data_IF_966327906292
#
_entry.id   IF_966327906292
#
_cell.length_a   1.000
_cell.length_b   1.000
_cell.length_c   1.000
_cell.angle_alpha   90.00
_cell.angle_beta   90.00
_cell.angle_gamma   90.00
#
_symmetry.space_group_name_H-M   'P 1'
#
loop_
_entity.id
_entity.type
_entity.pdbx_description
1 polymer ?
#
# COMPACT_ATOMS: atom_id res chain seq x y z
N UNK A 1 -43.14 3.44 5.41
CA UNK A 1 -42.30 2.22 4.96
C UNK A 1 -41.49 2.40 3.70
N UNK A 2 -42.16 3.55 2.75
CA UNK A 2 -40.85 3.38 1.57
C UNK A 2 -39.72 3.92 2.35
N UNK A 3 -39.13 4.90 3.25
CA UNK A 3 -38.23 5.23 3.82
C UNK A 3 -37.07 4.40 4.61
N UNK A 4 -37.95 3.80 5.11
CA UNK A 4 -37.08 2.41 5.70
C UNK A 4 -36.11 1.36 4.50
N UNK A 5 -37.10 1.51 3.71
CA UNK A 5 -36.18 0.49 2.72
C UNK A 5 -35.17 0.77 1.94
N UNK A 6 -35.21 2.36 1.58
CA UNK A 6 -34.55 3.04 1.32
C UNK A 6 -33.46 3.16 1.73
N UNK A 7 -33.65 3.17 3.33
CA UNK A 7 -32.31 3.63 4.00
C UNK A 7 -31.27 1.97 4.11
N UNK A 8 -32.03 0.74 4.46
CA UNK A 8 -31.23 -0.54 4.60
C UNK A 8 -30.85 -0.65 2.83
N UNK A 9 -31.16 -0.37 1.93
CA UNK A 9 -30.85 -0.56 0.51
C UNK A 9 -29.52 0.49 0.80
N UNK A 10 -29.26 2.11 0.79
CA UNK A 10 -28.54 2.41 0.86
C UNK A 10 -26.73 1.82 2.16
N UNK A 11 -27.53 1.70 3.00
CA UNK A 11 -26.42 0.81 3.93
C UNK A 11 -26.16 -0.12 3.71
N UNK A 12 -26.86 -1.77 2.59
CA UNK A 12 -26.26 -2.60 2.26
C UNK A 12 -25.41 -1.89 1.17
N UNK A 13 -25.93 -1.18 0.17
CA UNK A 13 -24.69 -0.77 -1.15
C UNK A 13 -23.69 -0.44 -0.30
N UNK A 14 -23.78 0.34 0.65
CA UNK A 14 -22.17 0.99 0.85
C UNK A 14 -21.59 -0.62 2.03
N UNK A 15 -21.73 -0.98 2.43
CA UNK A 15 -21.51 -2.78 2.93
C UNK A 15 -21.02 -3.28 1.75
N UNK A 16 -21.71 -3.09 0.91
CA UNK A 16 -21.25 -4.12 -0.21
C UNK A 16 -20.31 -3.21 -1.12
N UNK A 17 -20.11 -1.88 -1.01
CA UNK A 17 -19.19 -1.02 -1.86
C UNK A 17 -17.85 -1.84 -1.24
N UNK A 18 -17.79 -1.32 0.27
CA UNK A 18 -16.33 -1.57 1.04
C UNK A 18 -16.08 -3.15 1.49
N UNK A 19 -17.01 -3.45 1.43
CA UNK A 19 -16.46 -5.46 1.27
C UNK A 19 -16.09 -5.47 -0.27
N UNK A 20 -16.60 -4.77 -1.43
CA UNK A 20 -15.59 -5.52 -2.27
C UNK A 20 -14.21 -4.61 -2.67
N UNK A 21 -14.26 -3.22 -1.93
CA UNK A 21 -13.22 -2.76 -2.05
C UNK A 21 -12.04 -3.62 -1.28
N UNK A 22 -12.33 -4.05 0.14
CA UNK A 22 -11.13 -5.03 1.19
C UNK A 22 -11.25 -6.33 0.09
N UNK A 23 -12.10 -6.83 -0.62
CA UNK A 23 -11.61 -8.06 -1.26
C UNK A 23 -10.66 -7.57 -2.29
N UNK A 24 -10.90 -6.35 -2.96
CA UNK A 24 -9.83 -5.93 -4.20
C UNK A 24 -8.34 -5.40 -3.50
N UNK A 25 -8.56 -5.35 -2.34
CA UNK A 25 -7.24 -4.42 -1.19
C UNK A 25 -6.45 -5.65 -0.31
N UNK A 26 -6.75 -7.51 -0.74
CA UNK A 26 -6.20 -8.15 -0.59
C UNK A 26 -5.19 -8.87 -1.23
N UNK A 27 -5.61 -8.70 -2.69
CA UNK A 27 -4.63 -9.74 -3.54
C UNK A 27 -3.24 -9.19 -3.73
N UNK A 28 -2.96 -8.36 -3.49
CA UNK A 28 -1.12 -7.93 -3.84
C UNK A 28 -0.22 -8.70 -2.40
N UNK A 29 -0.68 -8.62 -1.52
CA UNK A 29 -0.09 -9.31 -0.50
C UNK A 29 -0.14 -10.71 -0.70
N UNK A 30 -1.55 -11.63 -1.02
CA UNK A 30 -1.90 -12.64 -1.70
C UNK A 30 -0.57 -13.35 -2.61
N UNK A 31 -0.66 -12.71 -3.85
CA UNK A 31 0.64 -12.98 -4.89
C UNK A 31 1.87 -12.89 -4.29
N UNK A 32 1.90 -11.51 -3.20
CA UNK A 32 3.68 -11.46 -2.79
C UNK A 32 3.95 -12.74 -2.14
N UNK A 33 2.57 -13.21 -0.45
CA UNK A 33 2.85 -14.50 -0.09
C UNK A 33 3.20 -15.16 -1.30
N UNK A 34 2.49 -15.92 -2.17
CA UNK A 34 2.44 -17.40 -3.15
C UNK A 34 3.78 -17.27 -3.76
N UNK A 35 4.04 -15.82 -4.16
CA UNK A 35 5.51 -15.75 -4.82
C UNK A 35 6.76 -16.18 -4.14
N UNK A 36 6.54 -15.73 -2.64
CA UNK A 36 7.54 -16.13 -1.45
C UNK A 36 7.70 -17.41 -1.42
N UNK A 37 6.14 -18.65 -1.52
CA UNK A 37 5.83 -19.34 -1.36
C UNK A 37 6.71 -20.83 -2.00
N UNK A 38 6.63 -19.91 -3.23
CA UNK A 38 7.21 -21.14 -4.49
C UNK A 38 8.69 -20.85 -4.32
N UNK A 39 9.02 -19.91 -4.02
CA UNK A 39 10.38 -19.43 -4.05
C UNK A 39 11.60 -20.13 -2.56
N UNK A 40 10.58 -20.15 -2.10
CA UNK A 40 10.99 -20.96 -0.81
C UNK A 40 12.70 -21.69 -0.38
N UNK A 41 12.53 -22.42 -1.39
CA UNK A 41 14.47 -23.05 -1.36
C UNK A 41 15.27 -22.33 -2.12
N UNK A 42 15.25 -20.89 -2.81
CA UNK A 42 15.82 -20.07 -3.49
C UNK A 42 16.23 -18.81 -2.46
N UNK A 43 17.15 -18.80 -1.97
CA UNK A 43 17.43 -17.65 -1.07
C UNK A 43 17.76 -16.76 -1.80
N UNK A 44 18.48 -16.70 -2.85
CA UNK A 44 19.03 -15.30 -3.81
C UNK A 44 17.91 -14.76 -4.27
N UNK A 45 16.95 -15.67 -4.63
CA UNK A 45 15.81 -14.87 -5.40
C UNK A 45 15.39 -14.45 -4.51
N UNK A 46 15.26 -14.59 -3.09
CA UNK A 46 14.21 -14.31 -1.63
C UNK A 46 14.57 -13.19 -1.48
N UNK A 47 16.15 -12.83 -1.45
CA UNK A 47 16.92 -11.38 -1.13
C UNK A 47 16.34 -10.88 -2.28
N UNK A 48 16.42 -11.27 -3.58
CA UNK A 48 15.73 -10.13 -4.54
C UNK A 48 14.11 -9.79 -4.77
N UNK A 49 13.78 -10.40 -4.11
CA UNK A 49 12.29 -10.22 -3.90
C UNK A 49 11.99 -9.16 -2.69
N UNK A 50 12.18 -9.27 -1.20
CA UNK A 50 12.47 -8.17 -0.72
C UNK A 50 13.01 -7.03 -0.80
N UNK A 51 14.09 -6.58 -1.89
CA UNK A 51 15.08 -6.19 -2.01
C UNK A 51 14.05 -4.84 -2.71
N UNK A 52 12.90 -5.88 -4.08
CA UNK A 52 12.13 -5.32 -5.07
C UNK A 52 11.02 -4.63 -4.18
N UNK A 53 10.37 -5.88 -3.09
CA UNK A 53 9.42 -4.72 -2.30
C UNK A 53 9.55 -3.98 -2.09
N UNK A 54 10.77 -3.97 -0.96
CA UNK A 54 11.27 -2.47 -0.42
C UNK A 54 11.28 -1.31 -1.71
N UNK A 55 11.50 -1.70 -2.46
CA UNK A 55 11.62 -0.30 -3.52
C UNK A 55 10.26 0.41 -3.80
N UNK A 56 9.32 -0.41 -3.49
CA UNK A 56 8.16 0.12 -3.26
C UNK A 56 7.95 0.90 -2.57
N UNK A 57 7.65 0.44 -1.41
CA UNK A 57 8.04 1.63 -0.23
C UNK A 57 8.72 2.86 -0.36
N UNK A 58 9.94 2.45 -0.77
CA UNK A 58 11.05 3.13 -0.82
C UNK A 58 10.29 4.73 -1.89
N UNK A 59 9.77 3.96 -2.74
CA UNK A 59 9.08 5.55 -4.04
C UNK A 59 7.75 6.35 -2.93
N UNK A 60 7.31 5.58 -2.51
CA UNK A 60 6.09 6.02 -1.94
C UNK A 60 6.74 7.26 -0.77
N UNK A 61 7.55 6.55 0.13
CA UNK A 61 8.46 7.86 1.00
C UNK A 61 8.93 9.05 0.54
N UNK A 62 10.13 8.77 -0.67
CA UNK A 62 10.01 9.51 -1.70
C UNK A 62 9.48 10.87 -1.96
N UNK A 63 7.77 10.29 -2.18
CA UNK A 63 6.81 11.13 -2.81
C UNK A 63 6.47 11.54 -1.34
N UNK A 64 6.08 11.20 -0.37
CA UNK A 64 5.72 11.56 1.07
C UNK A 64 6.84 12.45 1.69
N UNK A 65 7.88 12.83 1.12
CA UNK A 65 9.01 13.50 1.47
C UNK A 65 8.85 15.21 0.95
N UNK A 66 8.61 14.78 -0.66
CA UNK A 66 8.71 15.58 -1.84
C UNK A 66 7.52 16.54 -1.25
N UNK A 67 6.20 16.03 -0.80
CA UNK A 67 4.89 16.37 -1.30
C UNK A 67 5.06 17.86 0.27
N UNK A 68 5.53 16.68 1.63
CA UNK A 68 5.95 17.19 2.89
C UNK A 68 6.90 18.44 2.62
N UNK A 69 7.94 18.93 1.71
CA UNK A 69 9.10 19.84 1.75
C UNK A 69 8.70 20.72 1.15
N UNK A 70 8.38 20.26 -0.15
CA UNK A 70 7.49 21.53 -1.08
C UNK A 70 7.28 22.58 -0.26
N UNK A 71 6.06 22.73 0.50
CA UNK A 71 5.42 23.85 0.92
C UNK A 71 6.23 24.60 1.62
N UNK A 72 7.39 23.76 2.58
CA UNK A 72 8.18 24.41 3.59
C UNK A 72 9.22 25.11 2.98
N UNK A 73 9.54 24.37 1.60
CA UNK A 73 10.98 25.44 0.85
C UNK A 73 10.60 26.31 0.14
N UNK A 74 9.06 26.31 -0.46
CA UNK A 74 8.55 27.53 -0.97
C UNK A 74 8.59 28.47 0.07
N UNK A 75 8.57 28.74 1.20
CA UNK A 75 8.04 29.79 2.25
C UNK A 75 9.46 30.28 2.66
N UNK A 76 10.96 29.19 2.81
CA UNK A 76 12.00 30.05 3.62
C UNK A 76 12.83 29.92 2.59
N UNK A 77 12.81 29.62 1.19
CA UNK A 77 13.62 29.92 0.35
C UNK A 77 13.36 30.63 -1.03
N UNK A 78 14.30 31.19 -1.55
CA UNK A 78 13.71 32.30 -2.89
C UNK A 78 14.98 31.72 -4.44
N UNK A 79 14.68 32.19 -5.27
CA UNK A 79 15.57 32.25 -6.22
C UNK A 79 16.71 31.25 -6.57
N UNK A 80 18.16 30.94 -7.03
CA UNK A 80 18.40 29.91 -6.83
C UNK A 80 18.39 28.74 -6.05
N UNK A 81 18.80 28.76 -4.69
CA UNK A 81 18.83 27.78 -3.57
C UNK A 81 17.40 26.97 -3.50
N UNK A 82 15.91 28.10 -3.74
CA UNK A 82 14.43 27.41 -4.19
C UNK A 82 14.85 26.10 -5.14
N UNK A 83 15.41 26.77 -6.49
CA UNK A 83 15.66 26.17 -6.96
C UNK A 83 16.19 24.41 -7.06
N UNK A 84 17.67 24.35 -6.79
CA UNK A 84 18.34 23.24 -6.37
C UNK A 84 18.08 22.69 -5.40
N UNK A 85 16.83 23.03 -4.17
CA UNK A 85 16.11 22.17 -3.37
C UNK A 85 14.69 21.44 -3.82
N UNK A 86 14.23 22.23 -4.70
CA UNK A 86 13.01 21.59 -5.61
C UNK A 86 13.45 20.66 -6.83
N UNK A 87 14.53 20.71 -7.38
CA UNK A 87 15.53 19.74 -8.10
C UNK A 87 15.66 18.42 -7.84
N UNK A 88 16.46 18.83 -5.98
CA UNK A 88 17.27 17.63 -5.26
C UNK A 88 16.02 16.80 -4.99
N UNK A 89 14.67 17.14 -4.82
CA UNK A 89 13.45 16.39 -4.25
C UNK A 89 13.28 15.84 -6.02
N UNK A 90 12.68 16.49 -6.36
CA UNK A 90 12.70 15.83 -8.28
C UNK A 90 13.19 14.47 -8.69
N UNK A 91 14.35 15.07 -8.23
CA UNK A 91 15.63 13.92 -9.19
C UNK A 91 15.42 12.75 -7.88
N UNK A 92 15.55 12.83 -6.41
CA UNK A 92 15.36 11.85 -5.61
C UNK A 92 14.12 10.85 -5.65
N UNK A 93 13.22 11.66 -5.63
CA UNK A 93 11.61 11.05 -6.17
C UNK A 93 11.58 10.35 -7.49
N UNK A 94 12.49 10.42 -8.72
CA UNK A 94 12.65 10.08 -10.01
C UNK A 94 13.17 8.75 -9.69
N UNK A 95 14.34 8.68 -8.99
CA UNK A 95 15.22 7.53 -8.43
C UNK A 95 14.56 6.13 -8.38
N UNK A 96 14.14 7.03 -7.04
CA UNK A 96 13.00 6.19 -6.34
C UNK A 96 12.53 4.97 -7.15
N UNK A 97 11.48 6.34 -7.99
CA UNK A 97 10.51 5.41 -8.72
C UNK A 97 11.27 4.80 -9.94
N UNK A 98 12.07 4.78 -10.86
CA UNK A 98 13.00 4.03 -11.26
C UNK A 98 13.34 2.52 -10.83
N UNK A 99 13.59 2.83 -9.54
CA UNK A 99 14.17 1.34 -8.76
C UNK A 99 12.69 0.78 -8.84
N UNK A 100 11.59 1.23 -8.70
CA UNK A 100 10.68 0.46 -8.09
C UNK A 100 10.01 0.02 -8.97
N UNK A 101 9.59 0.57 -10.62
CA UNK A 101 9.96 0.50 -12.00
C UNK A 101 10.56 -0.97 -12.58
N UNK A 102 11.54 -1.06 -11.87
CA UNK A 102 12.45 -2.33 -12.31
C UNK A 102 12.65 -3.20 -11.69
N UNK A 103 12.15 -3.14 -10.42
CA UNK A 103 11.22 -4.01 -8.89
C UNK A 103 10.35 -4.44 -9.61
N UNK A 104 9.10 -4.11 -9.97
CA UNK A 104 7.68 -5.01 -10.65
C UNK A 104 7.75 -5.44 -11.73
N UNK A 105 8.92 -4.98 -12.20
CA UNK A 105 9.49 -6.19 -13.61
C UNK A 105 9.95 -7.12 -13.12
N UNK A 106 10.86 -7.14 -12.30
CA UNK A 106 11.41 -8.34 -12.11
C UNK A 106 10.48 -9.30 -11.24
N UNK A 107 9.63 -8.75 -10.48
CA UNK A 107 8.45 -9.52 -9.53
C UNK A 107 7.99 -10.53 -10.45
N UNK A 108 7.66 -9.50 -11.54
CA UNK A 108 6.52 -10.18 -12.55
C UNK A 108 7.14 -10.95 -13.22
N UNK A 109 8.59 -10.81 -13.75
CA UNK A 109 9.26 -12.55 -13.92
C UNK A 109 9.26 -13.16 -13.69
N UNK A 110 9.63 -12.97 -12.07
CA UNK A 110 10.28 -14.26 -11.05
C UNK A 110 8.72 -14.59 -10.89
N UNK A 111 7.51 -14.22 -10.80
CA UNK A 111 5.92 -14.94 -10.74
C UNK A 111 5.75 -15.99 -12.20
N UNK A 112 5.97 -15.22 -13.69
CA UNK A 112 5.98 -15.90 -14.89
C UNK A 112 7.11 -16.95 -14.62
N UNK A 113 8.36 -17.09 -14.53
CA UNK A 113 9.56 -18.07 -13.97
C UNK A 113 8.46 -19.27 -13.25
N UNK A 114 8.03 -19.42 -12.19
CA UNK A 114 7.51 -20.01 -11.12
C UNK A 114 6.06 -20.69 -11.84
N UNK A 115 5.53 -20.08 -12.52
CA UNK A 115 4.20 -20.12 -13.12
C UNK A 115 2.91 -20.10 -12.27
N UNK A 116 3.36 -18.56 -11.35
CA UNK A 116 2.12 -18.15 -10.89
C UNK A 116 1.62 -16.62 -11.06
N UNK A 117 0.75 -16.54 -10.32
CA UNK A 117 0.19 -14.85 -10.87
C UNK A 117 0.65 -13.94 -11.02
N UNK A 118 1.07 -12.97 -11.35
CA UNK A 118 1.99 -11.40 -11.35
C UNK A 118 1.33 -10.48 -10.36
N UNK A 119 2.46 -10.11 -9.34
CA UNK A 119 1.96 -9.44 -8.16
C UNK A 119 1.23 -7.74 -9.28
N UNK A 120 1.46 -7.47 -10.50
CA UNK A 120 1.12 -6.04 -10.92
C UNK A 120 0.91 -6.87 -11.93
N UNK A 121 -0.57 -6.72 -12.40
CA UNK A 121 -1.28 -6.83 -13.70
C UNK A 121 -1.77 -6.06 -14.97
N UNK A 122 -1.41 -4.65 -14.36
CA UNK A 122 -1.71 -3.23 -15.23
C UNK A 122 -0.46 -3.35 -16.45
N UNK A 123 -0.15 -2.14 -17.10
CA UNK A 123 0.52 -1.74 -18.36
C UNK A 123 1.63 -1.73 -17.74
N UNK A 124 2.97 -2.15 -17.58
CA UNK A 124 4.26 -2.07 -17.09
C UNK A 124 5.18 -0.86 -17.73
N UNK A 125 4.70 -0.29 -18.64
CA UNK A 125 5.28 0.97 -19.33
C UNK A 125 4.82 2.26 -19.00
N UNK A 126 3.68 1.92 -18.47
CA UNK A 126 2.41 2.98 -17.55
C UNK A 126 2.99 3.49 -16.11
N UNK A 127 4.03 4.47 -16.32
CA UNK A 127 4.59 5.14 -14.64
C UNK A 127 3.84 5.21 -13.93
N UNK A 128 2.53 6.01 -14.34
CA UNK A 128 1.57 6.18 -13.27
C UNK A 128 0.40 5.62 -12.52
N UNK A 129 0.17 4.28 -13.40
CA UNK A 129 0.18 2.75 -13.48
C UNK A 129 1.04 2.22 -12.03
N UNK A 130 2.06 2.08 -12.21
CA UNK A 130 3.28 1.83 -11.08
C UNK A 130 3.46 2.62 -9.89
N UNK A 131 3.14 3.80 -10.34
CA UNK A 131 3.21 4.83 -8.82
C UNK A 131 2.02 4.12 -7.69
N UNK A 132 0.64 4.46 -8.95
CA UNK A 132 -0.50 3.87 -8.13
C UNK A 132 -0.52 2.20 -7.45
N UNK A 133 -0.01 1.21 -8.11
CA UNK A 133 0.51 0.17 -7.55
C UNK A 133 1.29 0.11 -6.25
N UNK A 134 2.35 1.26 -6.36
CA UNK A 134 3.66 1.18 -5.26
C UNK A 134 2.62 1.96 -4.02
N UNK A 135 1.85 2.76 -4.17
CA UNK A 135 0.93 3.20 -3.21
C UNK A 135 0.10 2.05 -2.05
N UNK A 136 -0.72 1.21 -3.36
CA UNK A 136 -1.70 0.18 -2.76
C UNK A 136 -1.04 -0.74 -1.94
N UNK A 137 0.06 -0.96 -2.70
CA UNK A 137 0.78 -2.07 -2.32
C UNK A 137 1.54 -1.61 -0.81
N UNK A 138 1.93 -0.50 -0.68
CA UNK A 138 2.39 -0.23 0.50
C UNK A 138 1.30 0.36 1.97
N UNK A 139 0.16 0.33 0.85
CA UNK A 139 -0.95 0.66 1.92
C UNK A 139 -1.75 -0.74 2.42
N UNK A 140 -1.70 -1.85 1.65
CA UNK A 140 -2.24 -2.82 2.28
C UNK A 140 -1.24 -3.88 3.15
N UNK A 141 0.12 -3.62 2.68
CA UNK A 141 1.23 -4.33 3.79
C UNK A 141 1.19 -3.29 4.96
N UNK A 142 1.02 -1.90 5.22
CA UNK A 142 0.96 -1.19 6.46
C UNK A 142 -0.61 -1.91 6.47
N UNK A 143 -1.62 -1.81 6.21
CA UNK A 143 -2.79 -2.12 7.34
C UNK A 143 -3.50 -3.70 7.52
N UNK A 144 -2.34 -4.54 7.17
CA UNK A 144 -1.98 -5.81 7.23
C UNK A 144 -1.09 -6.06 8.81
N UNK A 145 -0.55 -5.31 9.03
CA UNK A 145 0.60 -5.34 9.46
C UNK A 145 1.00 -6.47 10.90
N UNK A 146 -0.57 -6.29 11.63
CA UNK A 146 -0.79 -7.06 12.85
C UNK A 146 -2.12 -7.70 13.23
N UNK A 147 -2.44 -8.62 11.82
CA UNK A 147 -3.54 -9.31 11.91
C UNK A 147 -4.99 -8.76 12.49
N UNK A 148 -5.23 -7.22 12.56
CA UNK A 148 -6.19 -6.39 12.34
C UNK A 148 -7.32 -6.83 11.68
N UNK A 149 -7.57 -7.82 10.83
CA UNK A 149 -8.19 -8.79 10.32
C UNK A 149 -8.67 -10.07 10.69
N UNK A 150 -8.84 -10.48 11.80
CA UNK A 150 -9.24 -11.58 12.58
C UNK A 150 -10.21 -10.31 13.92
N UNK A 151 -11.19 -10.43 14.28
CA UNK A 151 -11.62 -10.38 15.48
C UNK A 151 -11.24 -8.75 16.31
N UNK A 152 -12.10 -7.98 15.57
CA UNK A 152 -12.78 -7.00 16.76
C UNK A 152 -14.10 -7.17 16.45
N UNK A 153 -14.72 -7.84 17.22
CA UNK A 153 -15.88 -8.03 17.92
C UNK A 153 -15.80 -7.86 19.10
N UNK A 154 -16.03 -6.48 19.98
CA UNK A 154 -16.02 -6.24 21.37
C UNK A 154 -17.28 -7.35 21.62
N UNK A 155 -17.18 -8.27 22.79
CA UNK A 155 -18.65 -8.61 23.66
C UNK A 155 -18.68 -6.95 24.34
N UNK A 156 -19.68 -6.67 24.19
CA UNK A 156 -20.34 -5.94 25.43
C UNK A 156 -19.85 -5.55 26.72
N UNK A 157 -18.75 -5.11 27.28
CA UNK A 157 -18.46 -4.82 28.70
C UNK A 157 -19.47 -4.79 29.21
N UNK A 158 -20.58 -5.79 30.13
CA UNK A 158 -21.35 -5.22 31.19
C UNK A 158 -20.69 -4.67 32.61
N UNK A 159 -20.13 -3.55 32.00
CA UNK A 159 -19.58 -2.67 33.76
C UNK A 159 -20.67 -3.05 34.70
N UNK A 160 -19.97 -4.43 35.81
CA UNK A 160 -20.24 -4.34 37.08
C UNK A 160 -19.99 -3.31 37.86
N UNK A 161 -20.63 -2.49 38.56
CA UNK A 161 -20.84 -1.55 39.81
C UNK A 161 -19.90 -2.41 40.91
N UNK A 162 -19.07 -1.72 41.03
CA UNK A 162 -18.51 -2.44 42.17
C UNK A 162 -19.40 -0.97 43.59
N UNK A 163 -19.82 -1.41 44.51
CA UNK A 163 -20.46 -0.81 45.63
C UNK A 163 -19.53 0.13 46.61
N UNK A 164 -20.25 1.35 46.42
CA UNK A 164 -19.59 2.85 47.09
C UNK A 164 -19.00 1.98 48.61
N UNK A 165 -17.79 2.25 48.73
CA UNK A 165 -17.69 1.92 50.10
C UNK A 165 -17.76 3.56 50.75
N UNK A 166 -18.35 3.66 52.16
CA UNK A 166 -18.68 4.55 52.91
C UNK A 166 -17.57 5.55 53.83
#
# INVERSE_FOLDING_TARGET
MLTACFLEFFQNLHIIADKTKRTVKKLIKEKFLNLVNVCKNDRDMLDIIESDTRALGEYVYAVHMMETALPIIRINYEGQELRDRIEKLDHNRRAHHERAIIGVKRLNRFAEMEGVEKIFSGDINDRYAIADFCRDATVEMFDDRTGRNLSMVHPEQTVDAEPERD
#
